data_IF_577589545630
#
_entry.id   IF_577589545630
#
_cell.length_a   1.000
_cell.length_b   1.000
_cell.length_c   1.000
_cell.angle_alpha   90.00
_cell.angle_beta   90.00
_cell.angle_gamma   90.00
#
_symmetry.space_group_name_H-M   'P 1'
#
loop_
_entity.id
_entity.type
_entity.pdbx_description
1 polymer ?
#
# COMPACT_ATOMS: atom_id res chain seq x y z
N UNK A 1 -17.52 1.91 4.53
CA UNK A 1 -16.07 1.97 5.79
C UNK A 1 -14.81 2.70 5.42
N UNK A 2 -14.68 3.82 5.08
CA UNK A 2 -13.69 4.87 5.05
C UNK A 2 -12.92 5.06 5.36
N UNK A 3 -11.37 4.77 5.47
CA UNK A 3 -10.41 4.54 6.46
C UNK A 3 -8.99 5.85 6.14
N UNK A 4 -8.52 6.67 6.66
CA UNK A 4 -7.30 7.59 6.74
C UNK A 4 -6.43 6.88 6.67
N UNK A 5 -6.04 6.12 5.99
CA UNK A 5 -4.31 6.03 5.73
C UNK A 5 -3.64 6.50 5.76
N UNK A 6 -2.56 6.66 6.86
CA UNK A 6 -0.96 7.60 6.87
C UNK A 6 0.16 6.65 6.93
N UNK A 7 -0.04 5.53 7.22
CA UNK A 7 1.48 4.61 6.64
C UNK A 7 1.42 3.27 5.80
N UNK A 8 2.11 3.43 5.15
CA UNK A 8 2.35 1.92 4.15
C UNK A 8 3.74 1.42 3.82
N UNK A 9 3.46 -0.06 4.30
CA UNK A 9 4.59 -0.86 4.56
C UNK A 9 4.56 -1.95 3.79
N UNK A 10 5.84 -2.05 2.72
CA UNK A 10 6.16 -2.73 1.69
C UNK A 10 7.22 -3.56 2.15
N UNK A 11 7.14 -4.75 1.63
CA UNK A 11 8.34 -5.89 1.70
C UNK A 11 9.24 -5.56 0.48
N UNK A 12 10.83 -6.22 1.20
CA UNK A 12 11.54 -5.55 0.15
C UNK A 12 11.56 -6.78 -1.04
N UNK A 13 11.27 -8.07 -1.01
CA UNK A 13 11.44 -9.08 -1.43
C UNK A 13 9.84 -9.13 -2.88
N UNK A 14 9.11 -8.23 -2.53
CA UNK A 14 8.37 -8.17 -3.15
C UNK A 14 8.33 -6.29 -3.87
N UNK A 15 9.44 -5.67 -4.46
CA UNK A 15 9.67 -4.86 -4.58
C UNK A 15 9.66 -4.78 -6.19
N UNK A 16 10.00 -6.14 -6.67
CA UNK A 16 10.32 -6.93 -8.43
C UNK A 16 8.95 -6.27 -8.65
N UNK A 17 7.75 -6.36 -7.95
CA UNK A 17 6.41 -6.76 -8.71
C UNK A 17 6.13 -4.93 -8.43
N UNK A 18 7.32 -3.92 -8.23
CA UNK A 18 6.66 -2.77 -8.76
C UNK A 18 5.87 -1.88 -7.39
N UNK A 19 5.97 -2.59 -6.11
CA UNK A 19 5.32 -1.93 -5.29
C UNK A 19 5.91 -1.11 -4.33
N UNK A 20 7.14 -0.62 -5.18
CA UNK A 20 7.97 0.51 -5.11
C UNK A 20 7.62 1.60 -5.67
N UNK A 21 7.06 1.99 -7.32
CA UNK A 21 6.46 2.21 -8.12
C UNK A 21 4.77 2.85 -7.38
N UNK A 22 4.03 1.67 -6.84
CA UNK A 22 2.86 2.01 -5.65
C UNK A 22 2.94 3.35 -4.49
N UNK A 23 4.05 2.85 -3.79
CA UNK A 23 4.37 3.99 -2.89
C UNK A 23 4.70 5.41 -3.31
N UNK A 24 5.77 5.62 -4.74
CA UNK A 24 6.08 6.68 -5.11
C UNK A 24 4.95 7.41 -5.42
N UNK A 25 4.27 6.83 -6.20
CA UNK A 25 2.43 7.41 -6.59
C UNK A 25 1.97 8.04 -5.42
N UNK A 26 1.52 7.12 -4.04
CA UNK A 26 0.56 7.79 -3.73
C UNK A 26 1.45 8.71 -2.75
N UNK A 27 2.93 8.40 -2.58
CA UNK A 27 3.34 9.57 -2.09
C UNK A 27 3.23 11.15 -2.75
N UNK A 28 3.34 11.17 -3.87
CA UNK A 28 3.40 12.11 -4.86
C UNK A 28 1.69 12.51 -4.36
N UNK A 29 0.38 11.94 -4.15
CA UNK A 29 -0.59 12.23 -4.18
C UNK A 29 -0.66 12.86 -2.57
N UNK A 30 -0.29 12.11 -1.65
CA UNK A 30 -0.30 12.49 -0.10
C UNK A 30 0.77 12.82 0.31
N UNK A 31 1.51 13.80 -0.07
CA UNK A 31 2.89 13.87 1.04
C UNK A 31 3.84 13.77 2.16
N UNK A 32 2.15 13.54 3.43
CA UNK A 32 2.69 13.18 4.67
C UNK A 32 2.07 11.65 4.92
N UNK A 33 1.88 10.81 4.09
CA UNK A 33 2.43 9.50 3.74
C UNK A 33 3.45 8.70 4.50
N UNK A 34 3.65 7.95 5.29
CA UNK A 34 4.66 7.19 6.11
C UNK A 34 4.99 6.01 4.59
N UNK A 35 5.99 5.97 4.35
CA UNK A 35 6.12 5.06 3.53
C UNK A 35 7.83 3.90 3.85
N UNK A 36 7.25 2.98 4.25
CA UNK A 36 8.46 2.58 4.96
C UNK A 36 8.87 0.78 4.23
N UNK A 37 10.18 0.45 4.16
CA UNK A 37 10.22 -0.83 3.47
C UNK A 37 10.94 -1.82 4.52
N UNK A 38 10.02 -3.32 4.49
CA UNK A 38 10.66 -4.20 5.50
C UNK A 38 11.35 -4.90 4.81
N UNK A 39 11.89 -5.98 5.49
CA UNK A 39 13.00 -7.57 5.01
C UNK A 39 11.69 -8.53 4.75
N UNK A 40 11.03 -8.43 5.74
CA UNK A 40 10.05 -9.67 5.58
C UNK A 40 8.52 -8.58 6.60
N UNK A 41 7.44 -8.76 5.96
CA UNK A 41 6.35 -8.47 6.61
C UNK A 41 5.76 -9.95 7.12
N UNK A 42 6.44 -10.82 7.47
CA UNK A 42 5.60 -12.21 7.66
C UNK A 42 4.87 -12.74 6.58
N UNK A 43 4.16 -12.33 5.38
CA UNK A 43 3.55 -12.51 4.16
C UNK A 43 4.35 -13.31 3.52
N UNK A 44 5.84 -14.16 3.86
CA UNK A 44 6.80 -14.73 2.80
C UNK A 44 6.15 -15.66 1.80
N UNK A 45 5.22 -16.04 1.87
CA UNK A 45 4.03 -16.98 1.23
C UNK A 45 3.31 -16.07 -0.46
N UNK A 46 2.88 -15.01 0.03
CA UNK A 46 2.54 -14.24 -1.11
C UNK A 46 2.53 -13.40 -1.61
N UNK A 47 4.16 -12.79 -0.68
CA UNK A 47 5.44 -11.90 -1.05
C UNK A 47 5.83 -11.82 -2.90
N UNK A 48 6.07 -13.62 -3.07
CA UNK A 48 6.36 -13.88 -4.45
C UNK A 48 5.04 -13.93 -5.41
N UNK A 49 3.95 -14.24 -5.28
CA UNK A 49 2.73 -14.61 -6.00
C UNK A 49 2.62 -12.98 -6.39
N UNK A 50 2.13 -11.91 -5.91
CA UNK A 50 1.72 -10.64 -6.52
C UNK A 50 2.00 -9.74 -5.78
N UNK A 51 1.91 -8.31 -6.33
CA UNK A 51 2.27 -7.78 -5.36
C UNK A 51 0.64 -6.64 -4.17
N UNK A 52 1.67 -6.07 -3.21
CA UNK A 52 1.08 -5.97 -2.15
C UNK A 52 1.61 -5.22 -0.83
N UNK A 53 0.45 -4.29 -0.24
CA UNK A 53 0.79 -2.97 1.21
C UNK A 53 0.31 -3.52 2.08
N UNK A 54 0.94 -3.09 3.15
CA UNK A 54 0.13 -3.47 4.46
C UNK A 54 -0.31 -1.67 4.64
N UNK A 55 -1.11 -1.99 4.87
CA UNK A 55 -1.53 -0.23 5.35
C UNK A 55 -1.67 0.14 7.15
N UNK A 56 -1.32 1.07 7.64
CA UNK A 56 -1.60 1.15 9.00
C UNK A 56 -1.31 0.25 9.95
N UNK A 57 -0.56 -0.48 9.80
CA UNK A 57 -0.22 -2.01 10.22
C UNK A 57 -1.34 -3.46 10.16
N UNK A 58 -2.42 -2.97 9.50
CA UNK A 58 -3.78 -3.59 9.83
C UNK A 58 -4.46 -3.89 8.64
N UNK A 59 -4.19 -3.24 7.62
CA UNK A 59 -5.37 -3.78 6.10
C UNK A 59 -4.42 -3.73 5.05
N UNK A 60 -3.99 -5.22 4.74
CA UNK A 60 -3.45 -5.70 3.75
C UNK A 60 -4.04 -5.58 2.25
N UNK A 61 -3.34 -4.89 1.40
CA UNK A 61 -3.67 -4.56 0.10
C UNK A 61 -3.35 -5.16 -0.75
N UNK A 62 -4.02 -6.28 -1.74
CA UNK A 62 -3.23 -6.82 -2.95
C UNK A 62 -3.60 -7.10 -4.46
N UNK A 63 -3.32 -7.33 -5.30
CA UNK A 63 -3.69 -7.14 -6.46
C UNK A 63 -2.89 -7.73 -7.79
N UNK A 64 -2.87 -8.20 -9.06
CA UNK A 64 -2.66 -8.94 -9.92
C UNK A 64 -1.33 -8.16 -10.74
N UNK A 65 -1.70 -6.92 -10.86
CA UNK A 65 -0.44 -5.96 -11.23
C UNK A 65 -0.63 -4.78 -10.12
N UNK A 66 0.49 -3.91 -10.54
CA UNK A 66 1.08 -2.80 -9.57
C UNK A 66 0.10 -1.36 -10.01
N UNK A 67 -0.35 -1.65 -10.98
CA UNK A 67 -1.79 -0.61 -11.09
C UNK A 67 -3.20 -0.61 -10.40
N UNK A 68 -3.28 -1.73 -10.52
CA UNK A 68 -4.71 -2.81 -9.85
C UNK A 68 -4.47 -2.33 -8.50
N UNK A 69 -3.26 -2.52 -7.90
CA UNK A 69 -3.19 -2.33 -6.27
C UNK A 69 -3.18 -1.07 -5.89
N UNK A 70 -2.74 -0.04 -6.45
CA UNK A 70 -2.37 1.31 -6.48
C UNK A 70 -3.99 2.08 -6.33
N UNK A 71 -5.04 1.45 -7.64
CA UNK A 71 -6.41 1.92 -7.96
C UNK A 71 -7.03 0.97 -6.57
N UNK A 72 -6.55 0.54 -6.10
CA UNK A 72 -7.68 -0.25 -5.04
C UNK A 72 -7.15 0.39 -3.64
N UNK A 73 -5.84 1.07 -3.12
CA UNK A 73 -5.82 1.87 -2.27
C UNK A 73 -6.45 3.24 -2.12
N UNK A 74 -5.87 4.01 -3.11
CA UNK A 74 -6.10 5.70 -3.83
C UNK A 74 -7.88 5.73 -3.03
N UNK A 75 -9.06 4.86 -3.77
CA UNK A 75 -10.27 5.62 -3.11
C UNK A 75 -9.97 5.82 -1.51
N UNK A 76 -9.30 4.47 -0.68
CA UNK A 76 -9.28 4.50 1.24
C UNK A 76 -8.31 5.63 1.56
N UNK A 77 -7.86 5.95 0.73
CA UNK A 77 -7.18 7.54 1.02
C UNK A 77 -6.92 8.71 0.89
N UNK A 78 -7.91 8.99 -0.07
CA UNK A 78 -8.47 10.11 -0.60
C UNK A 78 -9.90 10.96 -0.12
N UNK A 79 -10.38 9.56 0.59
CA UNK A 79 -11.77 10.31 1.31
C UNK A 79 -11.73 11.02 2.44
N UNK A 80 -11.31 12.44 2.40
CA UNK A 80 -11.57 12.95 3.83
C UNK A 80 -13.10 12.88 4.51
N UNK A 81 -12.76 12.91 5.78
CA UNK A 81 -14.05 12.20 6.79
C UNK A 81 -15.18 13.53 6.54
N UNK A 82 -15.89 12.27 6.01
CA UNK A 82 -17.47 13.56 5.91
C UNK A 82 -18.22 12.57 6.77
N UNK A 83 -18.45 12.30 7.96
CA UNK A 83 -19.41 11.92 8.87
C UNK A 83 -19.14 12.46 10.60
N UNK A 84 -19.40 13.85 10.60
CA UNK A 84 -19.95 14.31 11.72
C UNK A 84 -20.30 13.26 12.82
#
# INVERSE_FOLDING_TARGET
MSRKINKVDVCIGNLDKGTDWVIEQLKAEHPDLEGQRWGCLGNCGDCYKRPFVLADDRWLYEAKTKEELLDKIRPDMNIEDSTK
#
